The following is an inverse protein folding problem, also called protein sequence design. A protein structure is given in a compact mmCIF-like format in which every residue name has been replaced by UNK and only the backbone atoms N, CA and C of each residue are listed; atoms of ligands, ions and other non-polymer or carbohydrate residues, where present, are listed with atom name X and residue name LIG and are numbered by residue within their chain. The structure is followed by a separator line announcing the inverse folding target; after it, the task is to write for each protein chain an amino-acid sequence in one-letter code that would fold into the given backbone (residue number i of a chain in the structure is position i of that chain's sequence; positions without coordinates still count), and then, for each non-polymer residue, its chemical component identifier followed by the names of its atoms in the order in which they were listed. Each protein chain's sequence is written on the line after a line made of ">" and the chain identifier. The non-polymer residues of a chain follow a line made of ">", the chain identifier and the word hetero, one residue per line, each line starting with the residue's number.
data_IF_282974468403
#
_entry.id   IF_282974468403
#
_cell.length_a   1.000
_cell.length_b   1.000
_cell.length_c   1.000
_cell.angle_alpha   90.00
_cell.angle_beta   90.00
_cell.angle_gamma   90.00
#
_symmetry.space_group_name_H-M   'P 1'
#
loop_
_entity.id
_entity.type
_entity.pdbx_description
1 polymer ?
#
# COMPACT_ATOMS: atom_id res chain seq x y z
N UNK A 1 15.54 27.49 -47.24
CA UNK A 1 15.80 26.52 -46.59
C UNK A 1 15.17 26.49 -45.52
N UNK A 2 13.63 25.68 -45.66
CA UNK A 2 13.04 25.66 -44.59
C UNK A 2 13.28 24.21 -43.61
N UNK A 3 14.35 24.68 -42.56
CA UNK A 3 14.53 23.62 -41.58
C UNK A 3 13.46 23.11 -41.18
N UNK A 4 12.82 21.76 -41.27
CA UNK A 4 11.76 20.99 -40.44
C UNK A 4 12.22 20.83 -39.63
N UNK A 5 11.60 21.65 -37.72
CA UNK A 5 11.65 20.96 -36.96
C UNK A 5 10.91 19.75 -37.07
N UNK A 6 12.06 18.86 -36.70
CA UNK A 6 11.44 17.14 -36.57
C UNK A 6 10.64 17.05 -35.15
N UNK A 7 9.10 17.18 -35.48
CA UNK A 7 8.33 16.92 -34.25
C UNK A 7 9.25 15.66 -33.74
N UNK A 8 9.99 15.37 -32.72
CA UNK A 8 10.44 14.41 -31.56
C UNK A 8 8.78 13.97 -30.91
N UNK A 9 8.40 13.02 -31.18
CA UNK A 9 6.90 12.89 -30.48
C UNK A 9 7.71 13.13 -29.17
N UNK A 10 6.98 14.14 -28.24
CA UNK A 10 7.77 14.38 -26.79
C UNK A 10 7.53 13.11 -25.61
N UNK A 11 8.20 12.67 -25.89
CA UNK A 11 7.70 11.54 -24.90
C UNK A 11 7.55 11.93 -23.22
N UNK A 12 6.56 12.51 -22.83
CA UNK A 12 6.20 13.30 -21.52
C UNK A 12 5.11 12.47 -20.76
N UNK A 13 4.53 12.95 -19.34
CA UNK A 13 4.10 12.11 -18.56
C UNK A 13 2.41 12.63 -19.00
N UNK A 14 1.96 12.14 -19.03
CA UNK A 14 0.78 11.87 -19.47
C UNK A 14 -0.49 12.37 -18.71
N UNK A 15 0.08 13.00 -17.04
CA UNK A 15 -0.63 13.81 -16.45
C UNK A 15 -0.14 14.84 -16.24
N UNK A 16 1.52 15.55 -16.32
CA UNK A 16 1.63 16.48 -16.62
C UNK A 16 2.33 17.48 -17.88
N UNK A 17 2.41 16.31 -18.68
CA UNK A 17 2.91 16.61 -20.06
C UNK A 17 4.50 17.28 -20.09
N UNK A 18 5.41 17.30 -18.63
CA UNK A 18 6.51 17.61 -18.77
C UNK A 18 7.20 16.12 -19.13
N UNK A 19 8.26 16.69 -20.54
CA UNK A 19 8.68 15.96 -21.13
C UNK A 19 9.91 15.13 -20.13
N UNK A 20 10.23 14.09 -20.50
CA UNK A 20 11.37 13.04 -19.37
C UNK A 20 12.68 13.06 -19.74
N UNK A 21 12.97 13.55 -20.76
CA UNK A 21 14.19 14.18 -20.75
C UNK A 21 15.45 12.89 -20.68
N UNK A 22 15.58 11.96 -20.63
CA UNK A 22 16.24 10.90 -20.26
C UNK A 22 15.63 10.39 -18.28
N UNK A 23 14.70 11.23 -17.89
CA UNK A 23 14.87 10.49 -16.41
C UNK A 23 13.75 9.01 -16.17
N UNK A 24 13.91 8.72 -15.73
CA UNK A 24 12.94 7.52 -15.49
C UNK A 24 11.24 7.97 -15.34
N UNK A 25 10.52 6.96 -16.19
CA UNK A 25 9.40 7.32 -16.58
C UNK A 25 8.79 5.61 -16.10
N UNK A 26 7.38 5.40 -15.64
CA UNK A 26 6.86 4.36 -15.45
C UNK A 26 5.43 4.08 -16.24
N UNK A 27 5.18 2.73 -16.96
CA UNK A 27 4.08 2.67 -17.48
C UNK A 27 2.72 2.45 -17.54
N UNK A 28 1.69 2.69 -17.55
CA UNK A 28 0.41 1.67 -17.32
C UNK A 28 -0.56 2.17 -18.25
N UNK A 29 -0.79 1.01 -18.78
CA UNK A 29 -2.30 0.51 -20.03
C UNK A 29 -1.79 1.46 -21.02
N UNK A 30 -0.12 1.43 -21.45
CA UNK A 30 0.39 2.09 -22.42
C UNK A 30 0.17 3.54 -22.64
N UNK A 31 0.20 4.08 -21.20
CA UNK A 31 0.15 5.86 -20.98
C UNK A 31 1.75 6.00 -19.72
N UNK A 32 2.74 6.68 -20.46
CA UNK A 32 3.72 6.54 -19.82
C UNK A 32 3.52 8.01 -18.63
N UNK A 33 4.20 7.57 -17.28
CA UNK A 33 3.96 8.62 -15.97
C UNK A 33 5.16 8.72 -15.40
N UNK A 34 5.43 10.14 -14.82
CA UNK A 34 6.87 10.50 -13.89
C UNK A 34 6.22 10.30 -12.80
N UNK A 35 7.41 9.27 -11.84
CA UNK A 35 7.26 8.87 -10.60
C UNK A 35 6.16 9.03 -9.95
N UNK A 36 5.95 10.56 -9.65
CA UNK A 36 5.23 10.95 -9.09
C UNK A 36 3.68 10.80 -9.19
N UNK A 37 3.45 11.41 -10.57
CA UNK A 37 2.50 11.21 -10.87
C UNK A 37 1.86 9.59 -10.45
N UNK A 38 2.59 8.53 -11.34
CA UNK A 38 2.03 7.03 -11.38
C UNK A 38 1.99 7.17 -9.92
N UNK A 39 2.87 7.15 -8.76
CA UNK A 39 2.65 6.86 -7.66
C UNK A 39 1.26 7.52 -7.44
N UNK A 40 0.87 8.53 -7.27
CA UNK A 40 -0.87 8.91 -6.89
C UNK A 40 -1.73 8.72 -7.60
N UNK A 41 -1.06 8.18 -8.58
CA UNK A 41 -2.82 7.94 -9.66
C UNK A 41 -2.86 5.97 -9.31
N UNK A 42 -1.48 5.39 -9.46
CA UNK A 42 -1.76 3.90 -8.64
C UNK A 42 -1.23 2.91 -7.77
N UNK A 43 -0.24 4.48 -7.04
CA UNK A 43 0.24 3.70 -5.49
C UNK A 43 -0.58 3.28 -4.93
N UNK A 44 0.27 2.50 -3.84
CA UNK A 44 -0.89 1.84 -2.67
C UNK A 44 -0.98 2.92 -1.25
N UNK A 45 -1.87 3.32 -1.00
CA UNK A 45 -2.35 4.37 0.10
C UNK A 45 -1.74 3.55 1.39
N UNK A 46 -1.35 4.45 2.17
CA UNK A 46 -1.45 3.80 3.62
C UNK A 46 -2.44 3.65 4.24
N UNK A 47 -2.91 2.97 5.23
CA UNK A 47 -4.49 2.95 5.39
C UNK A 47 -4.12 3.64 6.82
N UNK A 48 -3.49 3.77 7.54
CA UNK A 48 -3.48 4.84 8.60
C UNK A 48 -3.18 6.52 7.88
N UNK A 49 -2.24 6.98 7.23
CA UNK A 49 -1.83 8.30 6.84
C UNK A 49 -2.18 8.86 5.74
N UNK A 50 -3.32 7.69 4.84
CA UNK A 50 -3.75 8.01 3.35
C UNK A 50 -2.85 8.67 2.44
N UNK A 51 -1.70 8.59 2.95
CA UNK A 51 -0.16 8.79 1.83
C UNK A 51 0.22 7.61 0.77
N UNK A 52 0.57 8.60 -0.43
CA UNK A 52 1.40 7.38 -1.13
C UNK A 52 2.80 6.67 -0.94
N UNK A 53 2.68 5.11 -0.66
CA UNK A 53 3.71 4.36 0.36
C UNK A 53 5.15 4.70 -0.94
N UNK A 54 6.03 5.67 -0.35
CA UNK A 54 6.89 5.31 -1.39
C UNK A 54 8.18 4.60 -0.68
N UNK A 55 8.22 3.40 -1.35
CA UNK A 55 8.93 2.28 -0.63
C UNK A 55 8.23 0.89 -0.28
N UNK A 56 8.99 0.37 0.50
CA UNK A 56 8.55 -0.89 1.04
C UNK A 56 7.17 -0.83 1.68
N UNK A 57 6.41 -1.52 1.50
CA UNK A 57 4.75 -1.65 1.81
C UNK A 57 4.63 -2.94 2.43
N UNK A 58 3.55 -3.14 3.91
CA UNK A 58 3.32 -4.25 4.08
C UNK A 58 1.55 -4.25 3.58
N UNK A 59 1.35 -5.66 2.85
CA UNK A 59 0.03 -5.81 2.49
C UNK A 59 -0.65 -7.02 3.63
N UNK A 60 -1.12 -6.38 4.39
CA UNK A 60 -1.67 -7.55 5.41
C UNK A 60 -3.08 -6.66 5.68
N UNK A 61 -4.03 -7.57 6.35
CA UNK A 61 -5.35 -7.15 6.07
C UNK A 61 -6.41 -6.74 5.29
N UNK A 62 -6.33 -7.10 4.05
CA UNK A 62 -6.21 -6.81 2.55
C UNK A 62 -6.41 -5.00 2.42
N UNK A 63 -5.20 -4.44 3.16
CA UNK A 63 -4.75 -3.25 3.05
C UNK A 63 -3.53 -3.19 3.22
N UNK A 64 -3.01 -2.09 2.29
CA UNK A 64 -1.35 -1.36 2.02
C UNK A 64 -0.76 -0.87 3.82
N UNK A 65 0.67 -0.71 3.90
CA UNK A 65 0.83 -0.08 5.21
C UNK A 65 2.31 0.45 5.02
N UNK A 66 2.17 1.92 4.98
CA UNK A 66 3.86 1.81 4.91
C UNK A 66 4.61 1.47 6.48
N UNK A 67 5.97 1.12 6.39
CA UNK A 67 6.93 0.42 7.37
C UNK A 67 6.50 0.64 8.72
N UNK A 68 6.39 2.59 8.81
CA UNK A 68 5.93 2.92 10.08
C UNK A 68 4.86 2.98 10.96
N UNK A 69 3.59 2.85 10.03
CA UNK A 69 2.39 2.49 10.07
C UNK A 69 2.17 1.19 10.77
N UNK A 70 3.27 0.57 9.78
CA UNK A 70 2.21 -0.84 10.56
C UNK A 70 3.03 -1.34 12.06
N UNK A 71 2.38 -1.27 12.98
CA UNK A 71 2.54 -1.16 14.52
C UNK A 71 1.10 -1.31 14.89
N UNK A 72 1.38 -2.36 16.22
CA UNK A 72 0.32 -2.87 17.04
C UNK A 72 -0.42 -1.80 17.67
N UNK A 73 -1.79 -1.82 17.32
CA UNK A 73 -2.89 -0.82 17.33
C UNK A 73 -3.05 -0.41 19.12
N UNK A 74 -2.69 -1.30 19.79
CA UNK A 74 -2.85 -0.75 21.74
C UNK A 74 -1.62 -0.21 22.28
N UNK A 75 -0.51 -0.90 21.37
CA UNK A 75 1.19 -0.66 22.30
C UNK A 75 1.90 -0.01 21.04
N UNK A 76 1.79 0.56 19.88
CA UNK A 76 2.51 1.04 18.94
C UNK A 76 3.74 0.58 18.73
N UNK A 77 4.30 -1.03 19.38
CA UNK A 77 4.83 -1.86 18.85
C UNK A 77 4.86 -2.38 17.44
N UNK A 78 6.26 -1.40 16.54
CA UNK A 78 6.34 -1.58 15.32
C UNK A 78 6.42 -3.13 14.91
N UNK A 79 5.87 -4.05 13.97
CA UNK A 79 5.43 -5.47 13.53
C UNK A 79 6.23 -4.90 11.95
N UNK A 80 6.56 -6.41 11.96
CA UNK A 80 7.31 -7.07 10.84
C UNK A 80 6.89 -7.97 9.91
N UNK A 81 7.48 -8.50 8.68
CA UNK A 81 7.10 -9.74 8.45
C UNK A 81 6.83 -11.27 9.39
N UNK A 82 7.86 -11.03 9.91
CA UNK A 82 8.04 -12.38 10.93
C UNK A 82 7.32 -12.29 12.02
N UNK A 83 6.48 -11.06 12.59
CA UNK A 83 6.12 -10.78 13.61
C UNK A 83 4.86 -11.24 13.89
N UNK A 84 3.92 -12.36 14.90
CA UNK A 84 3.06 -12.69 14.86
C UNK A 84 2.31 -11.74 15.51
N UNK A 85 0.91 -11.34 14.60
CA UNK A 85 0.05 -10.26 15.20
C UNK A 85 -1.20 -10.98 14.49
N UNK A 86 -2.54 -10.25 15.44
CA UNK A 86 -4.13 -11.12 14.95
C UNK A 86 -4.76 -9.52 14.55
N UNK A 87 -5.75 -9.70 13.85
CA UNK A 87 -6.54 -8.69 13.34
C UNK A 87 -7.78 -8.27 14.94
N UNK A 88 -7.56 -6.85 14.92
CA UNK A 88 -8.74 -6.46 15.52
C UNK A 88 -9.22 -5.35 15.50
N UNK A 89 -10.62 -4.80 15.05
CA UNK A 89 -10.86 -3.70 14.44
C UNK A 89 -10.22 -2.88 13.56
N UNK A 90 -10.24 -4.13 12.60
CA UNK A 90 -9.46 -3.82 11.00
C UNK A 90 -7.94 -3.45 11.09
N UNK A 91 -7.03 -3.55 12.42
CA UNK A 91 -6.02 -3.17 12.64
C UNK A 91 -5.06 -4.23 13.14
N UNK A 92 -4.07 -4.19 13.22
CA UNK A 92 -3.19 -5.58 13.62
C UNK A 92 -2.85 -5.16 14.99
N UNK A 93 -2.86 -5.93 16.06
CA UNK A 93 -2.50 -6.48 17.36
C UNK A 93 -1.57 -7.22 17.35
N UNK A 94 -0.54 -6.84 18.23
CA UNK A 94 1.09 -8.02 18.91
C UNK A 94 -0.01 -9.10 19.18
N UNK A 95 0.75 -10.30 19.56
CA UNK A 95 1.12 -11.83 20.15
C UNK A 95 0.34 -11.14 21.85
N UNK A 96 1.72 -10.36 22.20
CA UNK A 96 1.45 -9.67 23.89
C UNK A 96 -0.05 -9.28 23.99
N UNK A 97 -0.53 -8.56 23.50
CA UNK A 97 -1.07 -7.51 23.23
C UNK A 97 -2.77 -8.51 23.40
N UNK A 98 -2.56 -8.93 22.45
CA UNK A 98 -4.06 -10.13 22.32
C UNK A 98 -3.80 -11.29 23.24
N UNK A 99 -3.32 -11.62 23.46
CA UNK A 99 -3.05 -12.11 24.71
C UNK A 99 -3.72 -11.63 26.23
N UNK A 100 -3.41 -10.61 26.56
CA UNK A 100 -4.28 -9.49 27.56
C UNK A 100 -5.91 -9.43 27.39
N UNK A 101 -6.62 -10.05 26.10
CA UNK A 101 -7.55 -9.52 25.89
C UNK A 101 -8.59 -11.06 26.62
N UNK A 102 -9.84 -10.57 27.25
CA UNK A 102 -10.92 -11.50 27.73
C UNK A 102 -10.99 -12.70 26.70
N UNK A 103 -10.92 -13.86 27.34
CA UNK A 103 -11.07 -15.40 26.77
C UNK A 103 -12.12 -15.27 25.38
N UNK A 104 -13.22 -14.74 25.95
CA UNK A 104 -14.58 -14.93 25.07
C UNK A 104 -14.37 -13.92 23.68
N UNK A 105 -13.39 -12.37 24.13
CA UNK A 105 -12.96 -11.82 22.76
C UNK A 105 -12.00 -12.57 22.00
N UNK A 106 -11.15 -13.39 22.98
CA UNK A 106 -10.02 -14.20 22.06
C UNK A 106 -11.26 -15.21 20.87
N UNK A 107 -11.61 -15.78 21.47
CA UNK A 107 -12.21 -16.93 21.09
C UNK A 107 -13.52 -16.21 19.64
N UNK A 108 -14.02 -15.25 20.07
CA UNK A 108 -15.01 -14.31 18.55
C UNK A 108 -13.80 -14.29 17.72
N UNK A 109 -12.87 -13.41 18.18
CA UNK A 109 -11.75 -12.99 17.05
C UNK A 109 -11.42 -14.03 16.23
N UNK A 110 -11.36 -15.79 16.74
CA UNK A 110 -10.55 -16.51 16.17
C UNK A 110 -11.63 -16.87 14.82
N UNK A 111 -12.87 -17.01 15.39
CA UNK A 111 -14.09 -17.09 14.70
C UNK A 111 -14.41 -16.26 13.23
N UNK A 112 -14.00 -15.14 13.96
CA UNK A 112 -14.25 -14.53 12.79
C UNK A 112 -12.88 -14.34 11.61
N UNK A 113 -11.92 -14.32 11.96
CA UNK A 113 -11.05 -14.79 11.36
C UNK A 113 -11.30 -16.21 10.17
N UNK A 114 -11.61 -17.12 10.88
CA UNK A 114 -11.74 -18.74 10.18
C UNK A 114 -12.79 -18.66 9.50
N UNK A 115 -14.04 -17.52 9.78
CA UNK A 115 -14.83 -16.74 8.50
C UNK A 115 -14.36 -16.58 7.29
N UNK A 116 -13.61 -15.03 7.57
CA UNK A 116 -12.82 -14.91 6.60
C UNK A 116 -11.94 -15.58 5.85
N UNK A 117 -11.44 -16.44 5.87
CA UNK A 117 -10.63 -17.31 5.56
C UNK A 117 -11.54 -18.95 4.69
N UNK A 118 -12.27 -18.70 5.22
CA UNK A 118 -13.45 -19.96 4.39
C UNK A 118 -14.42 -19.13 3.72
N UNK A 119 -14.54 -17.79 3.88
CA UNK A 119 -15.10 -16.91 2.38
C UNK A 119 -14.45 -17.10 0.62
N UNK A 120 -14.50 -17.89 -0.26
CA UNK A 120 -14.14 -17.96 -1.28
C UNK A 120 -14.01 -16.51 -2.05
N UNK A 121 -13.30 -15.66 -2.45
CA UNK A 121 -12.67 -14.59 -3.07
C UNK A 121 -13.83 -14.72 -4.32
N UNK A 122 -14.74 -13.53 -4.79
CA UNK A 122 -15.70 -14.35 -5.56
C UNK A 122 -14.69 -13.98 -7.15
#
# INVERSE_FOLDING_TARGET
>A
MFQRHFFLQHFVCAKCEKPFLGHRHYEKRGMAYCETHYHQLFGNLCFVCNQVIAGDVFTALNKAWCVHHFSCSICDQKLDQKSKFFEYDEKPVCKKCYERFPSELRRRLRISHENTIKKPVP
#
